data_IF_393272968914
#
_entry.id   IF_393272968914
#
_cell.length_a   1.000
_cell.length_b   1.000
_cell.length_c   1.000
_cell.angle_alpha   90.00
_cell.angle_beta   90.00
_cell.angle_gamma   90.00
#
_symmetry.space_group_name_H-M   'P 1'
#
loop_
_entity.id
_entity.type
_entity.pdbx_description
1 polymer ?
#
# COMPACT_ATOMS: atom_id res chain seq x y z
N UNK A 1 31.25 56.43 56.36
CA UNK A 1 30.72 54.70 55.64
C UNK A 1 30.04 55.15 54.74
N UNK A 2 30.15 55.75 53.61
CA UNK A 2 30.18 55.40 51.90
C UNK A 2 28.89 54.21 51.59
N UNK A 3 27.96 55.98 51.33
CA UNK A 3 27.97 55.93 49.41
C UNK A 3 27.76 54.77 48.48
N UNK A 4 27.64 53.81 49.10
CA UNK A 4 27.29 52.42 47.85
C UNK A 4 26.08 51.83 47.40
N UNK A 5 24.99 51.92 48.78
CA UNK A 5 24.20 50.91 48.77
C UNK A 5 22.83 51.57 47.77
N UNK A 6 22.90 52.42 47.17
CA UNK A 6 22.19 53.03 46.11
C UNK A 6 22.18 52.68 44.74
N UNK A 7 23.41 52.10 44.43
CA UNK A 7 23.81 51.98 42.75
C UNK A 7 24.04 50.70 42.55
N UNK A 8 23.97 49.60 43.64
CA UNK A 8 24.13 48.25 42.81
C UNK A 8 22.83 47.44 42.99
N UNK A 9 21.66 47.96 42.00
CA UNK A 9 20.47 46.97 41.46
C UNK A 9 19.48 47.65 41.21
N UNK A 10 19.53 48.67 40.13
CA UNK A 10 19.24 49.59 39.10
C UNK A 10 20.31 49.54 37.60
N UNK A 11 20.70 48.16 37.73
CA UNK A 11 20.92 48.15 36.08
C UNK A 11 20.98 46.46 36.24
N UNK A 12 20.07 45.90 36.45
CA UNK A 12 19.63 44.71 35.96
C UNK A 12 19.21 45.01 34.70
N UNK A 13 19.46 45.62 33.27
CA UNK A 13 19.12 45.99 31.89
C UNK A 13 18.29 44.86 31.65
N UNK A 14 17.08 45.73 31.34
CA UNK A 14 16.21 44.75 30.76
C UNK A 14 16.61 44.32 29.46
N UNK A 15 17.20 43.33 29.23
CA UNK A 15 17.46 42.45 28.25
C UNK A 15 16.25 41.33 28.00
N UNK A 16 15.33 41.83 27.45
CA UNK A 16 14.42 41.28 26.65
C UNK A 16 15.25 41.08 25.41
N UNK A 17 15.91 39.78 25.43
CA UNK A 17 15.91 39.05 24.49
C UNK A 17 15.15 38.84 23.52
N UNK A 18 14.95 40.05 22.42
CA UNK A 18 14.18 39.47 21.49
C UNK A 18 14.72 38.26 20.72
N UNK A 19 13.81 36.70 21.09
CA UNK A 19 13.24 35.88 20.27
C UNK A 19 12.81 36.60 19.58
N UNK A 20 13.54 36.57 18.31
CA UNK A 20 12.28 36.42 16.77
C UNK A 20 11.88 34.75 16.49
N UNK A 21 10.50 35.11 17.39
CA UNK A 21 10.02 33.76 17.19
C UNK A 21 9.38 34.21 15.52
N UNK A 22 10.09 33.70 14.90
CA UNK A 22 10.19 33.20 13.02
C UNK A 22 8.93 32.46 13.12
N UNK A 23 8.42 33.19 12.29
CA UNK A 23 6.39 32.79 11.95
C UNK A 23 6.57 31.21 11.47
N UNK A 24 5.98 30.18 12.44
CA UNK A 24 5.94 29.32 11.38
C UNK A 24 5.05 28.60 11.43
N UNK A 25 4.91 28.05 9.64
CA UNK A 25 3.33 27.27 9.40
C UNK A 25 2.86 26.77 10.41
N UNK A 26 1.77 26.20 10.60
CA UNK A 26 1.06 25.04 10.67
C UNK A 26 1.51 23.58 10.21
N UNK A 27 1.94 22.67 10.89
CA UNK A 27 2.64 21.28 10.04
C UNK A 27 1.30 21.16 9.12
N UNK A 28 1.29 20.15 8.03
CA UNK A 28 0.17 19.23 7.79
C UNK A 28 -0.68 18.54 8.72
N UNK A 29 -1.83 17.87 8.17
CA UNK A 29 -2.22 17.14 9.26
C UNK A 29 -2.99 15.89 8.12
N UNK A 30 -2.27 14.89 8.52
CA UNK A 30 -2.89 13.69 7.83
C UNK A 30 -4.63 13.33 7.52
N UNK A 31 -4.94 13.27 6.59
CA UNK A 31 -6.51 12.84 6.29
C UNK A 31 -7.24 11.56 5.84
N UNK A 32 -6.20 11.10 4.92
CA UNK A 32 -6.33 9.91 4.01
C UNK A 32 -5.20 9.35 3.65
N UNK A 33 -4.67 7.66 3.44
CA UNK A 33 -3.94 6.97 2.97
C UNK A 33 -4.82 6.08 1.74
N UNK A 34 -4.50 5.62 0.40
CA UNK A 34 -4.49 5.03 0.06
C UNK A 34 -3.08 3.69 -0.63
N UNK A 35 -3.71 2.97 -1.14
CA UNK A 35 -2.45 2.21 -1.34
C UNK A 35 -3.06 1.40 -2.76
N UNK A 36 -2.32 1.39 -3.79
CA UNK A 36 -3.15 0.80 -5.12
C UNK A 36 -4.64 1.37 -5.17
N UNK A 37 -4.81 2.52 -5.38
CA UNK A 37 -6.51 3.39 -5.06
C UNK A 37 -7.36 1.97 -4.40
N UNK A 38 -7.00 1.37 -2.89
CA UNK A 38 -7.79 1.38 -2.34
C UNK A 38 -7.37 2.14 -0.62
N UNK A 39 -8.11 2.11 -0.35
CA UNK A 39 -7.94 2.97 0.98
C UNK A 39 -7.10 1.76 2.50
N UNK A 40 -6.35 2.41 3.02
CA UNK A 40 -5.64 1.59 4.00
C UNK A 40 -6.07 2.09 5.62
N UNK A 41 -5.93 1.49 6.47
CA UNK A 41 -6.51 1.64 7.70
C UNK A 41 -4.89 1.52 8.49
N UNK A 42 -4.38 2.94 8.98
CA UNK A 42 -2.90 2.92 9.21
C UNK A 42 -2.83 2.30 11.25
N UNK A 43 -2.18 1.33 11.48
CA UNK A 43 -2.21 0.72 11.94
C UNK A 43 -2.14 1.87 13.83
N UNK A 44 -2.10 0.64 14.98
CA UNK A 44 -1.82 1.09 16.27
C UNK A 44 -0.61 1.96 16.22
N UNK A 45 0.55 1.43 15.24
CA UNK A 45 1.67 1.82 15.63
C UNK A 45 2.00 2.99 14.47
N UNK A 46 1.17 3.93 14.41
CA UNK A 46 1.29 4.81 13.16
C UNK A 46 1.83 4.17 11.90
N UNK A 47 1.54 3.00 11.19
CA UNK A 47 2.26 1.82 10.04
C UNK A 47 1.38 1.62 9.21
N UNK A 48 1.60 1.14 7.90
CA UNK A 48 0.90 0.90 6.88
C UNK A 48 1.74 -0.41 6.16
N UNK A 49 1.18 -1.29 5.59
CA UNK A 49 1.93 -2.29 5.01
C UNK A 49 2.34 -2.02 3.81
N UNK A 50 3.55 -2.37 2.90
CA UNK A 50 3.21 -2.18 1.46
C UNK A 50 4.64 -3.19 1.13
N UNK A 51 4.37 -3.11 -0.60
CA UNK A 51 5.59 -3.84 -1.11
C UNK A 51 6.13 -3.53 -2.06
N UNK A 52 7.21 -3.85 -2.68
CA UNK A 52 8.06 -3.24 -3.71
C UNK A 52 6.35 -2.88 -5.44
N UNK A 53 6.69 -2.15 -5.52
CA UNK A 53 5.46 -1.49 -6.44
C UNK A 53 4.39 -1.10 -6.49
N UNK A 54 3.87 -0.75 -4.77
CA UNK A 54 2.87 -0.39 -4.44
C UNK A 54 2.74 0.95 -4.88
N UNK A 55 1.59 1.96 -5.58
CA UNK A 55 1.73 2.99 -5.22
C UNK A 55 0.77 3.08 -4.10
N UNK A 56 1.32 4.91 -3.40
CA UNK A 56 1.29 5.58 -2.02
C UNK A 56 0.34 6.91 -2.22
N UNK A 57 -0.81 6.66 -2.31
CA UNK A 57 -1.47 8.21 -2.26
C UNK A 57 -1.81 8.63 -0.46
N UNK A 58 -1.51 10.01 -0.59
CA UNK A 58 -1.20 10.81 0.85
C UNK A 58 -1.95 11.83 0.65
N UNK A 59 -3.13 12.18 1.23
CA UNK A 59 -3.67 13.38 1.88
C UNK A 59 -3.78 13.87 2.86
N UNK A 60 -4.17 14.71 2.79
CA UNK A 60 -4.19 15.46 4.04
C UNK A 60 -5.13 16.94 4.04
N UNK A 61 -4.50 17.79 5.54
CA UNK A 61 -5.21 19.34 5.16
C UNK A 61 -4.11 19.75 5.57
N UNK A 62 -3.69 21.35 4.89
CA UNK A 62 -2.99 22.14 5.47
C UNK A 62 -3.51 23.59 5.14
N UNK A 63 -2.77 24.60 5.37
CA UNK A 63 -2.92 26.48 5.12
C UNK A 63 -3.40 25.96 3.17
N UNK A 64 -4.55 26.56 3.42
CA UNK A 64 -5.06 26.98 1.77
C UNK A 64 -4.07 27.43 1.33
N UNK A 65 -3.48 27.70 -0.25
CA UNK A 65 -2.85 28.08 -1.00
C UNK A 65 -1.33 27.72 -1.25
N UNK A 66 -0.78 27.25 0.13
CA UNK A 66 0.63 26.55 0.33
C UNK A 66 0.83 25.54 -0.50
N UNK A 67 1.95 24.97 -0.36
CA UNK A 67 2.53 23.82 -0.59
C UNK A 67 2.67 22.92 0.16
N UNK A 68 2.87 21.64 0.21
CA UNK A 68 2.90 20.58 1.10
C UNK A 68 3.79 19.71 0.16
N UNK A 69 5.42 19.76 0.55
CA UNK A 69 6.52 18.63 0.18
C UNK A 69 6.48 16.88 1.50
N UNK A 70 5.89 16.47 0.85
CA UNK A 70 6.17 14.79 1.61
C UNK A 70 7.22 14.04 1.05
N UNK A 71 8.27 13.81 1.91
CA UNK A 71 9.65 12.90 2.29
C UNK A 71 9.15 11.57 2.51
N UNK A 72 9.47 10.46 1.06
CA UNK A 72 9.79 9.55 1.44
C UNK A 72 10.95 9.03 0.81
N UNK A 73 11.78 7.69 1.25
CA UNK A 73 13.12 7.15 1.10
C UNK A 73 13.55 8.24 0.43
N UNK A 74 14.11 9.35 0.75
CA UNK A 74 15.09 10.37 0.28
C UNK A 74 14.72 11.45 -0.77
N UNK A 75 13.44 11.04 -1.49
CA UNK A 75 12.96 11.65 -2.44
C UNK A 75 11.85 12.28 -1.68
N UNK A 76 11.35 14.08 -2.86
CA UNK A 76 10.65 14.62 -2.55
C UNK A 76 9.00 14.70 -3.22
N UNK A 77 8.24 14.83 -3.16
CA UNK A 77 6.47 14.92 -2.99
C UNK A 77 5.82 15.87 -3.35
N UNK A 78 5.77 16.79 -3.94
CA UNK A 78 4.91 18.08 -3.95
C UNK A 78 3.31 17.74 -4.44
N UNK A 79 2.54 18.16 -3.11
CA UNK A 79 1.35 18.53 -3.33
C UNK A 79 1.08 20.48 -3.28
N UNK A 80 0.07 21.00 -4.11
CA UNK A 80 -0.44 21.97 -3.63
C UNK A 80 -2.02 22.37 -2.98
N UNK A 81 -2.35 23.27 -1.97
CA UNK A 81 -2.85 22.80 -1.05
C UNK A 81 -4.12 23.71 -2.05
N UNK A 82 -5.26 23.51 -2.33
CA UNK A 82 -6.76 23.65 -2.73
C UNK A 82 -7.45 24.65 -2.32
N UNK A 83 -8.23 24.84 -2.62
CA UNK A 83 -9.40 26.32 -1.60
C UNK A 83 -9.90 25.60 -0.05
N UNK A 84 -10.27 24.62 -0.38
CA UNK A 84 -10.77 23.68 0.99
C UNK A 84 -9.59 22.98 1.64
N UNK A 85 -8.45 23.58 1.67
CA UNK A 85 -7.26 23.19 2.42
C UNK A 85 -6.97 21.97 2.34
N UNK A 86 -7.43 21.15 1.38
CA UNK A 86 -7.12 19.83 0.95
C UNK A 86 -5.99 19.49 0.10
N UNK A 87 -4.97 18.54 -0.06
CA UNK A 87 -3.80 18.18 -0.65
C UNK A 87 -3.37 16.80 -0.96
N UNK A 88 -2.86 16.63 -2.03
CA UNK A 88 -2.51 15.00 -2.14
C UNK A 88 -1.09 15.22 -2.98
N UNK A 89 -0.37 13.63 -2.38
CA UNK A 89 1.13 13.27 -3.32
C UNK A 89 0.78 11.69 -3.71
N UNK A 90 1.19 11.04 -4.75
CA UNK A 90 1.38 9.90 -5.21
C UNK A 90 2.54 9.90 -5.52
N UNK A 91 3.48 8.82 -5.00
CA UNK A 91 4.56 7.83 -5.69
C UNK A 91 4.24 6.53 -5.13
N UNK A 92 5.62 5.64 -5.49
CA UNK A 92 5.51 3.94 -5.53
C UNK A 92 6.73 3.94 -4.86
N UNK A 93 6.39 2.63 -4.10
CA UNK A 93 7.48 1.97 -3.34
C UNK A 93 8.42 1.52 -4.07
N UNK A 94 9.67 1.69 -4.47
CA UNK A 94 10.69 1.21 -5.40
C UNK A 94 11.85 0.66 -4.92
N UNK A 95 11.93 -0.41 -5.01
CA UNK A 95 13.23 -1.12 -4.63
C UNK A 95 13.41 -1.14 -3.21
N UNK A 96 12.40 -1.17 -2.24
CA UNK A 96 13.12 -0.88 -0.84
C UNK A 96 14.28 -1.77 -0.33
N UNK A 97 15.28 -0.91 0.40
CA UNK A 97 16.52 -1.20 0.68
C UNK A 97 16.33 -1.84 2.59
N UNK A 98 15.47 -1.22 3.05
CA UNK A 98 15.18 -0.73 4.18
C UNK A 98 13.79 -1.43 5.11
N UNK A 99 13.57 -2.35 6.11
CA UNK A 99 11.96 -2.74 6.60
C UNK A 99 10.90 -1.56 6.90
N UNK A 100 11.35 -0.71 7.44
CA UNK A 100 10.71 0.71 7.62
C UNK A 100 11.11 1.94 6.76
N UNK A 101 9.91 2.68 6.79
CA UNK A 101 10.29 4.16 6.22
C UNK A 101 9.67 5.28 6.32
N UNK A 102 9.98 5.98 7.18
CA UNK A 102 9.16 7.28 6.97
C UNK A 102 8.44 8.08 6.59
N UNK A 103 7.34 8.19 6.72
CA UNK A 103 6.39 9.31 5.54
C UNK A 103 6.64 10.77 6.01
N UNK A 104 7.43 11.55 5.56
CA UNK A 104 7.66 13.16 6.42
C UNK A 104 6.75 14.35 5.64
N UNK A 105 6.78 15.19 6.17
CA UNK A 105 6.30 16.13 5.09
C UNK A 105 6.10 17.79 5.99
N UNK A 106 6.10 18.50 5.28
CA UNK A 106 6.54 20.04 5.49
C UNK A 106 5.58 21.06 4.66
N UNK A 107 5.17 22.11 5.33
CA UNK A 107 4.17 22.85 4.87
C UNK A 107 5.31 24.16 4.31
N UNK A 108 5.28 24.58 3.07
CA UNK A 108 5.61 25.95 2.89
C UNK A 108 5.21 27.09 2.18
N UNK A 109 5.42 27.85 2.53
CA UNK A 109 4.57 29.37 1.80
C UNK A 109 5.53 30.57 1.41
N UNK A 110 6.03 30.70 0.43
CA UNK A 110 6.61 31.69 0.20
C UNK A 110 8.07 31.95 0.48
N UNK A 111 8.04 32.39 1.65
CA UNK A 111 9.40 32.35 2.44
C UNK A 111 9.12 31.61 4.18
N UNK A 112 8.10 31.25 4.45
CA UNK A 112 7.90 30.58 5.58
C UNK A 112 7.65 28.54 5.96
N UNK A 113 7.71 28.20 6.42
CA UNK A 113 8.50 26.73 6.80
C UNK A 113 7.43 26.19 8.15
N UNK A 114 6.96 24.77 7.92
CA UNK A 114 6.32 24.52 9.26
C UNK A 114 7.28 23.64 9.51
N UNK A 115 7.42 23.11 10.51
CA UNK A 115 8.44 21.77 11.25
C UNK A 115 7.80 20.98 10.58
N UNK A 116 8.83 19.71 10.47
CA UNK A 116 8.52 18.38 9.66
C UNK A 116 8.35 17.48 10.35
N UNK A 117 7.57 16.94 9.85
CA UNK A 117 6.41 15.75 10.76
C UNK A 117 6.40 14.63 10.25
N UNK A 118 6.73 13.63 11.12
CA UNK A 118 6.37 12.03 10.10
C UNK A 118 4.47 11.95 10.34
N UNK A 119 4.38 11.91 9.39
CA UNK A 119 2.73 11.37 8.86
C UNK A 119 2.69 9.87 9.57
N UNK A 120 2.99 9.21 9.15
CA UNK A 120 3.18 7.69 9.04
C UNK A 120 4.33 6.96 8.93
N UNK A 121 4.54 5.58 8.85
CA UNK A 121 5.25 4.90 8.65
C UNK A 121 5.35 4.08 7.62
N UNK A 122 5.71 3.25 6.66
CA UNK A 122 5.78 2.23 5.87
C UNK A 122 6.40 1.13 5.83
N UNK A 123 5.63 -0.23 6.27
CA UNK A 123 6.77 -1.39 6.43
C UNK A 123 6.45 -1.68 5.67
N UNK A 124 7.86 -2.37 5.09
CA UNK A 124 7.97 -3.36 3.36
C UNK A 124 7.74 -4.89 3.92
N UNK A 125 6.65 -5.19 3.75
CA UNK A 125 6.47 -6.37 3.53
C UNK A 125 6.42 -7.39 1.97
N UNK A 126 7.48 -8.49 2.77
CA UNK A 126 7.70 -9.15 1.44
C UNK A 126 6.12 -10.16 0.83
N UNK A 127 5.86 -9.35 -0.43
CA UNK A 127 5.05 -10.32 -0.90
C UNK A 127 4.84 -11.74 -1.37
N UNK A 128 4.19 -12.85 -0.48
CA UNK A 128 4.76 -14.25 -0.59
C UNK A 128 4.73 -14.59 -1.65
N UNK A 129 5.93 -14.66 -2.18
CA UNK A 129 6.63 -15.03 -3.49
C UNK A 129 6.74 -16.27 -3.81
N UNK A 130 5.44 -16.95 -3.82
CA UNK A 130 4.62 -18.04 -4.39
C UNK A 130 4.48 -17.33 -5.45
N UNK A 131 4.85 -17.85 -6.59
CA UNK A 131 4.36 -17.91 -8.03
C UNK A 131 2.68 -18.21 -8.09
N UNK A 132 1.94 -17.79 -8.34
CA UNK A 132 0.96 -18.58 -9.33
C UNK A 132 1.18 -19.79 -9.82
N UNK A 133 1.65 -20.66 -9.05
CA UNK A 133 1.34 -22.32 -9.33
C UNK A 133 0.01 -22.44 -9.92
N UNK A 134 -0.60 -22.18 -11.17
CA UNK A 134 -1.76 -22.55 -11.91
C UNK A 134 -1.22 -24.15 -11.57
N UNK A 135 -1.55 -24.88 -10.26
CA UNK A 135 -1.74 -26.52 -10.33
C UNK A 135 -2.71 -27.18 -11.51
N UNK A 136 -2.43 -26.81 -12.67
CA UNK A 136 -2.84 -27.72 -13.46
C UNK A 136 -3.17 -28.84 -12.88
N UNK A 137 -4.58 -29.01 -12.68
CA UNK A 137 -5.23 -30.01 -12.42
C UNK A 137 -5.10 -31.23 -12.87
N UNK A 138 -3.90 -31.78 -12.94
CA UNK A 138 -3.62 -33.01 -14.00
C UNK A 138 -4.38 -34.11 -13.11
N UNK A 139 -5.40 -34.45 -13.18
CA UNK A 139 -6.28 -35.63 -12.69
C UNK A 139 -5.30 -37.03 -12.96
N UNK A 140 -4.79 -37.37 -12.30
CA UNK A 140 -3.85 -38.67 -12.02
C UNK A 140 -5.12 -39.88 -11.97
N UNK A 141 -5.82 -40.26 -13.49
CA UNK A 141 -6.40 -40.93 -13.80
C UNK A 141 -5.57 -42.30 -13.24
N UNK A 142 -5.93 -42.55 -12.44
CA UNK A 142 -5.58 -44.20 -11.44
C UNK A 142 -5.86 -45.23 -12.48
N UNK A 143 -4.87 -46.49 -12.65
CA UNK A 143 -4.77 -47.40 -14.19
C UNK A 143 -5.83 -47.98 -13.07
N UNK A 144 -6.21 -48.48 -12.16
CA UNK A 144 -7.35 -49.04 -11.79
C UNK A 144 -8.45 -48.04 -12.78
N UNK A 145 -9.15 -47.19 -12.66
CA UNK A 145 -10.18 -46.59 -13.16
C UNK A 145 -9.99 -46.69 -14.71
N UNK A 146 -8.57 -46.50 -14.84
CA UNK A 146 -9.09 -46.60 -16.47
C UNK A 146 -9.26 -48.58 -16.83
N UNK A 147 -8.66 -49.98 -16.32
CA UNK A 147 -9.01 -50.93 -16.29
C UNK A 147 -10.84 -51.16 -16.12
N UNK A 148 -11.33 -50.45 -15.25
CA UNK A 148 -12.59 -50.78 -14.71
C UNK A 148 -13.80 -49.71 -16.32
N UNK A 149 -12.66 -48.73 -16.34
CA UNK A 149 -13.72 -48.19 -17.58
C UNK A 149 -13.42 -49.10 -18.94
N UNK A 150 -12.14 -49.42 -19.43
CA UNK A 150 -12.15 -50.39 -20.22
C UNK A 150 -12.77 -51.75 -20.35
N UNK A 151 -13.33 -52.29 -18.99
CA UNK A 151 -14.02 -53.62 -18.70
C UNK A 151 -15.55 -53.15 -18.97
N UNK A 152 -15.94 -52.08 -18.50
CA UNK A 152 -17.20 -52.20 -18.94
C UNK A 152 -17.54 -51.53 -20.19
N UNK A 153 -16.40 -50.97 -20.56
CA UNK A 153 -16.92 -50.59 -22.56
C UNK A 153 -17.03 -52.11 -23.00
N UNK A 154 -15.68 -53.06 -22.70
CA UNK A 154 -15.88 -54.17 -23.61
C UNK A 154 -17.34 -55.11 -23.22
N UNK A 155 -17.66 -55.18 -22.03
CA UNK A 155 -19.24 -56.10 -21.38
C UNK A 155 -20.37 -55.22 -22.31
N UNK A 156 -19.99 -53.73 -22.50
CA UNK A 156 -20.83 -52.94 -23.57
C UNK A 156 -21.08 -53.54 -24.42
N UNK A 157 -20.08 -53.77 -25.61
CA UNK A 157 -20.00 -54.36 -27.06
C UNK A 157 -20.19 -55.80 -26.78
N UNK A 158 -19.70 -56.51 -25.96
CA UNK A 158 -20.44 -57.89 -25.58
C UNK A 158 -21.63 -57.79 -25.93
N UNK A 159 -22.52 -57.24 -24.83
CA UNK A 159 -24.01 -56.85 -25.18
C UNK A 159 -24.43 -56.40 -26.60
N UNK A 160 -24.33 -55.79 -26.85
CA UNK A 160 -24.44 -55.20 -28.03
C UNK A 160 -24.00 -56.62 -29.29
N UNK A 161 -23.15 -57.00 -29.37
CA UNK A 161 -23.16 -58.04 -30.28
C UNK A 161 -23.74 -59.23 -30.23
N UNK A 162 -24.26 -59.52 -28.88
CA UNK A 162 -25.29 -60.85 -28.36
C UNK A 162 -26.70 -60.32 -29.10
N UNK A 163 -27.27 -59.00 -28.64
CA UNK A 163 -28.53 -58.86 -28.91
C UNK A 163 -28.39 -58.02 -30.14
N UNK A 164 -27.66 -58.05 -31.31
CA UNK A 164 -27.20 -57.82 -32.31
C UNK A 164 -28.68 -58.97 -33.05
N UNK A 165 -29.41 -58.74 -33.84
CA UNK A 165 -30.62 -59.12 -34.87
C UNK A 165 -29.54 -60.26 -35.07
N UNK A 166 -29.31 -61.46 -35.16
CA UNK A 166 -28.67 -62.54 -36.25
C UNK A 166 -29.74 -62.01 -37.52
N UNK A 167 -29.21 -61.29 -38.26
CA UNK A 167 -29.79 -61.40 -39.94
C UNK A 167 -30.31 -61.90 -40.62
N UNK A 168 -31.59 -63.10 -39.97
CA UNK A 168 -32.45 -64.01 -41.06
C UNK A 168 -32.53 -63.21 -42.75
N UNK A 169 -31.17 -64.53 -43.52
CA UNK A 169 -31.40 -64.54 -44.40
C UNK A 169 -32.52 -65.14 -44.95
N UNK A 170 -33.76 -64.54 -44.90
CA UNK A 170 -34.70 -65.13 -45.66
C UNK A 170 -34.40 -65.51 -47.36
N UNK A 171 -34.21 -66.68 -47.38
CA UNK A 171 -34.30 -67.49 -48.56
C UNK A 171 -35.28 -67.83 -49.28
N UNK A 172 -36.31 -67.25 -49.56
CA UNK A 172 -37.44 -67.35 -50.31
C UNK A 172 -37.18 -67.43 -51.53
N UNK A 173 -37.53 -68.91 -52.27
CA UNK A 173 -37.75 -69.71 -52.86
C UNK A 173 -39.10 -70.76 -52.97
N UNK A 174 -40.07 -70.58 -53.72
CA UNK A 174 -40.90 -70.61 -54.76
C UNK A 174 -40.86 -71.87 -55.22
#
# INVERSE_FOLDING_TARGET
>A
MKKYILLISMLFLFTLGTAYAQETQNPPILDDVMKNNMGVDISEENSINATNGDAIRVAGLAQVGSSVTVYFNNAQYKGVVDENGKWFVLFSVTQPKEQEYSVEAIVSDDNTKSEKVELFKILIVEEDGTPLVIEEEKRDIDFKIVVIILQSLLILLLVWFLLSPKILKTRKKK
#
